data_IF_486586496628
#
_entry.id   IF_486586496628
#
_cell.length_a   1.000
_cell.length_b   1.000
_cell.length_c   1.000
_cell.angle_alpha   90.00
_cell.angle_beta   90.00
_cell.angle_gamma   90.00
#
_symmetry.space_group_name_H-M   'P 1'
#
loop_
_entity.id
_entity.type
_entity.pdbx_description
1 polymer ?
#
# COMPACT_ATOMS: atom_id res chain seq x y z
N UNK A 1 1.35 6.31 -0.42
CA UNK A 1 0.38 6.54 -1.88
C UNK A 1 0.97 7.03 -3.34
N UNK A 2 0.24 6.24 -4.26
CA UNK A 2 0.35 6.29 -5.75
C UNK A 2 -0.78 7.15 -6.57
N UNK A 3 -0.27 8.31 -7.31
CA UNK A 3 -1.74 8.69 -7.67
C UNK A 3 -1.51 9.04 -9.38
N UNK A 4 -2.02 9.36 -10.28
CA UNK A 4 -1.73 9.85 -12.09
C UNK A 4 -1.63 11.63 -11.70
N UNK A 5 -1.47 12.01 -10.61
CA UNK A 5 -1.60 13.79 -10.61
C UNK A 5 0.06 14.03 -10.84
N UNK A 6 0.21 15.52 -11.15
CA UNK A 6 1.71 15.85 -11.52
C UNK A 6 2.42 15.64 -9.97
N UNK A 7 3.84 15.96 -9.89
CA UNK A 7 4.41 16.01 -8.82
C UNK A 7 4.25 17.01 -7.55
N UNK A 8 4.11 18.14 -8.30
CA UNK A 8 3.92 19.35 -7.52
C UNK A 8 2.52 19.48 -6.99
N UNK A 9 1.33 19.24 -7.59
CA UNK A 9 -0.04 19.12 -7.08
C UNK A 9 -0.13 17.93 -6.02
N UNK A 10 0.97 16.69 -5.97
CA UNK A 10 1.19 15.68 -5.08
C UNK A 10 1.81 15.68 -3.76
N UNK A 11 2.52 16.97 -4.27
CA UNK A 11 3.81 17.46 -3.01
C UNK A 11 2.78 18.40 -2.28
N UNK A 12 1.99 19.54 -2.87
CA UNK A 12 1.40 20.68 -2.18
C UNK A 12 -0.16 19.77 -1.30
N UNK A 13 -0.10 18.88 -2.02
CA UNK A 13 -1.51 17.67 -1.63
C UNK A 13 -0.98 17.66 0.01
N UNK A 14 0.41 16.74 -0.30
CA UNK A 14 1.24 16.28 1.00
C UNK A 14 1.02 16.78 2.26
N UNK A 15 1.80 18.24 2.30
CA UNK A 15 2.14 19.68 2.77
C UNK A 15 0.54 19.37 3.07
N UNK A 16 -0.32 20.48 2.69
CA UNK A 16 -1.52 20.44 3.04
C UNK A 16 -2.33 19.42 4.16
N UNK A 17 -1.98 18.13 4.18
CA UNK A 17 -2.29 16.82 4.66
C UNK A 17 -1.49 16.81 5.99
N UNK A 18 -0.51 17.39 6.00
CA UNK A 18 0.42 17.21 7.18
C UNK A 18 1.21 15.40 7.48
N UNK A 19 0.96 15.20 6.15
CA UNK A 19 1.19 13.66 5.67
C UNK A 19 3.06 13.38 5.96
N UNK A 20 3.21 12.29 6.84
CA UNK A 20 4.99 12.25 7.03
C UNK A 20 5.46 10.76 6.10
N UNK A 21 4.61 10.20 5.47
CA UNK A 21 4.79 9.26 4.41
C UNK A 21 4.87 9.74 3.18
N UNK A 22 5.49 8.99 2.09
CA UNK A 22 5.60 9.65 0.54
C UNK A 22 4.39 9.03 0.06
N UNK A 23 4.23 10.26 -0.96
CA UNK A 23 3.18 10.60 -2.14
C UNK A 23 3.74 10.29 -3.53
N UNK A 24 3.76 8.92 -4.35
CA UNK A 24 4.28 9.10 -5.48
C UNK A 24 3.53 9.74 -6.69
N UNK A 25 4.38 10.24 -7.56
CA UNK A 25 3.34 10.82 -9.21
C UNK A 25 3.82 9.29 -10.17
N UNK A 26 2.86 8.87 -10.34
CA UNK A 26 2.73 8.40 -12.01
C UNK A 26 2.22 8.90 -12.78
N UNK A 27 2.27 10.04 -13.11
CA UNK A 27 1.82 11.28 -14.11
C UNK A 27 2.00 10.52 -15.31
N UNK A 28 2.81 9.87 -15.55
CA UNK A 28 3.20 9.14 -17.06
C UNK A 28 2.44 8.05 -17.18
N UNK A 29 2.19 7.93 -16.33
CA UNK A 29 0.76 6.15 -15.58
C UNK A 29 1.61 5.06 -16.05
N UNK A 30 2.83 5.05 -16.53
CA UNK A 30 3.98 3.75 -16.38
C UNK A 30 3.34 2.71 -15.25
N UNK A 31 3.02 3.15 -13.97
CA UNK A 31 3.09 2.05 -13.21
C UNK A 31 1.59 1.38 -12.96
N UNK A 32 0.57 2.42 -13.37
CA UNK A 32 -1.07 1.93 -13.50
C UNK A 32 -1.06 0.95 -14.58
N UNK A 33 -0.71 1.62 -15.90
CA UNK A 33 -0.55 0.21 -17.12
C UNK A 33 0.11 -0.72 -16.82
N UNK A 34 1.25 -0.94 -15.99
CA UNK A 34 2.14 -2.04 -15.62
C UNK A 34 1.88 -2.80 -14.42
N UNK A 35 0.34 -2.05 -13.83
CA UNK A 35 0.18 -3.31 -12.93
C UNK A 35 -1.40 -3.50 -13.42
N UNK A 36 -2.10 -3.34 -14.80
CA UNK A 36 -3.67 -3.16 -15.48
C UNK A 36 -4.08 -2.90 -14.45
N UNK A 37 -4.38 -1.88 -14.09
CA UNK A 37 -5.12 -1.00 -12.75
C UNK A 37 -6.06 0.06 -13.36
N UNK A 38 -5.96 0.29 -14.71
CA UNK A 38 -5.99 1.43 -15.60
C UNK A 38 -8.32 1.14 -15.68
N UNK A 39 -8.87 2.02 -15.33
CA UNK A 39 -10.41 2.31 -15.42
C UNK A 39 -10.80 2.11 -16.96
N UNK A 40 -11.64 1.43 -16.85
CA UNK A 40 -11.77 0.89 -18.93
C UNK A 40 -13.98 1.10 -18.46
N UNK A 41 -14.31 1.61 -18.11
CA UNK A 41 -15.64 1.24 -18.15
C UNK A 41 -16.43 2.38 -18.89
N UNK A 42 -17.88 1.71 -20.19
CA UNK A 42 -17.80 2.48 -20.72
C UNK A 42 -18.71 3.92 -20.16
N UNK A 43 -19.03 5.40 -20.77
CA UNK A 43 -18.33 5.36 -21.87
C UNK A 43 -17.11 5.95 -22.24
N UNK A 44 -16.17 5.64 -21.17
CA UNK A 44 -14.66 5.76 -21.54
C UNK A 44 -14.20 7.34 -20.74
N UNK A 45 -13.22 7.32 -20.48
CA UNK A 45 -12.61 8.65 -20.45
C UNK A 45 -12.77 9.85 -20.45
N UNK A 46 -13.74 10.20 -19.96
CA UNK A 46 -14.06 11.54 -19.74
C UNK A 46 -13.23 12.69 -18.84
N UNK A 47 -12.37 11.62 -18.17
CA UNK A 47 -11.20 12.42 -17.03
C UNK A 47 -10.29 11.67 -17.33
N UNK A 48 -9.87 11.09 -18.71
CA UNK A 48 -8.74 10.79 -18.58
C UNK A 48 -8.32 9.04 -18.73
N UNK A 49 -7.22 8.48 -18.28
CA UNK A 49 -6.82 7.33 -17.77
C UNK A 49 -6.74 7.25 -16.25
N UNK A 50 -7.88 6.94 -15.30
CA UNK A 50 -7.72 6.79 -14.25
C UNK A 50 -7.10 5.60 -13.50
N UNK A 51 -6.83 5.61 -12.68
CA UNK A 51 -6.31 4.33 -11.50
C UNK A 51 -7.63 4.08 -10.98
N UNK A 52 -7.36 2.69 -11.22
CA UNK A 52 -8.84 1.90 -10.55
C UNK A 52 -8.31 1.75 -8.56
N UNK A 53 -8.69 2.21 -7.59
CA UNK A 53 -8.17 2.29 -6.44
C UNK A 53 -8.09 1.09 -6.03
N UNK A 54 -6.38 0.31 -5.77
CA UNK A 54 -6.20 -0.78 -5.04
C UNK A 54 -4.81 -0.41 -4.25
N UNK A 55 -5.21 -1.22 -3.05
CA UNK A 55 -4.05 -1.52 -1.82
C UNK A 55 -3.49 -2.95 -1.57
N UNK A 56 -2.28 -2.49 -1.63
CA UNK A 56 -1.46 -3.70 -1.61
C UNK A 56 -0.41 -3.63 -0.46
N UNK A 57 -0.77 -5.05 0.33
CA UNK A 57 0.25 -5.41 1.28
C UNK A 57 1.06 -5.84 0.95
N UNK A 58 2.72 -5.51 1.59
CA UNK A 58 3.73 -6.23 0.89
C UNK A 58 4.64 -6.86 1.53
N UNK A 59 5.31 -7.94 1.73
CA UNK A 59 6.23 -8.28 2.27
C UNK A 59 7.48 -7.36 1.86
N UNK A 60 8.78 -7.34 2.99
CA UNK A 60 10.06 -7.00 3.06
C UNK A 60 10.57 -7.05 1.35
N UNK A 61 10.50 -8.11 0.95
CA UNK A 61 11.05 -8.57 -0.49
C UNK A 61 10.22 -7.96 -1.70
N UNK A 62 8.96 -7.23 -1.76
CA UNK A 62 8.25 -7.13 -2.66
C UNK A 62 6.74 -7.79 -2.65
N UNK A 63 6.88 -9.22 -2.35
CA UNK A 63 6.29 -10.40 -2.24
C UNK A 63 4.93 -9.98 -2.23
N UNK A 64 3.52 -9.82 -2.83
CA UNK A 64 2.58 -9.25 -2.18
C UNK A 64 1.67 -10.44 -1.53
N UNK A 65 1.71 -10.08 0.29
CA UNK A 65 0.77 -10.72 0.84
C UNK A 65 -0.78 -10.13 1.03
N UNK A 66 -1.50 -9.11 0.25
CA UNK A 66 -2.87 -9.12 0.54
C UNK A 66 -2.68 -8.05 -0.87
N UNK A 67 -4.37 -8.03 -1.22
CA UNK A 67 -4.67 -7.55 -2.51
C UNK A 67 -6.29 -7.44 -2.09
N UNK A 68 -6.38 -5.63 -1.99
CA UNK A 68 -8.06 -5.22 -1.80
C UNK A 68 -8.00 -4.37 -3.54
N UNK A 69 -9.25 -4.99 -3.96
CA UNK A 69 -9.67 -4.46 -4.72
C UNK A 69 -10.76 -3.14 -3.88
N UNK A 70 -10.75 -1.63 -4.63
CA UNK A 70 -11.33 -0.88 -4.09
C UNK A 70 -12.54 0.17 -4.80
N UNK A 71 -12.40 -0.43 -5.85
CA UNK A 71 -13.64 -0.07 -7.02
C UNK A 71 -14.79 0.07 -6.17
N UNK A 72 -15.40 -0.52 -5.22
CA UNK A 72 -16.69 -0.17 -4.93
C UNK A 72 -16.56 0.24 -3.57
N UNK A 73 -17.80 0.88 -2.99
CA UNK A 73 -17.76 1.66 -2.13
C UNK A 73 -17.29 1.09 -0.35
N UNK A 74 -16.68 0.03 -0.68
CA UNK A 74 -16.83 -0.45 0.96
C UNK A 74 -15.34 -1.36 0.67
N UNK A 75 -14.50 -1.68 -0.89
CA UNK A 75 -13.62 -2.30 -1.44
C UNK A 75 -11.89 -1.74 -0.77
N UNK A 76 -11.78 -0.88 -0.32
CA UNK A 76 -10.68 -0.65 0.49
C UNK A 76 -10.21 -1.16 1.72
N UNK A 77 -9.51 -1.79 2.17
CA UNK A 77 -9.07 -2.15 3.54
C UNK A 77 -9.69 -0.93 4.75
N UNK A 78 -9.86 -1.70 5.94
CA UNK A 78 -9.78 -0.91 6.94
C UNK A 78 -8.71 -0.99 7.79
N UNK A 79 -8.64 -0.13 8.60
CA UNK A 79 -7.15 -0.35 9.33
C UNK A 79 -7.15 -1.39 10.49
N UNK A 80 -8.30 -1.87 10.94
CA UNK A 80 -8.29 -3.05 11.23
C UNK A 80 -7.72 -4.54 10.07
N UNK A 81 -8.14 -4.91 8.78
CA UNK A 81 -7.61 -5.18 8.01
C UNK A 81 -6.04 -4.89 7.60
N UNK A 82 -5.75 -3.72 7.56
CA UNK A 82 -4.40 -3.55 7.33
C UNK A 82 -3.45 -3.92 8.38
N UNK A 83 -4.02 -3.65 9.75
CA UNK A 83 -3.13 -3.94 11.61
C UNK A 83 -3.23 -5.43 11.39
N UNK A 84 -4.15 -6.15 10.77
CA UNK A 84 -4.11 -7.77 10.83
C UNK A 84 -3.16 -8.48 9.59
N UNK A 85 -3.16 -7.76 8.57
CA UNK A 85 -2.19 -7.95 7.05
C UNK A 85 -0.61 -7.75 7.90
N UNK A 86 -0.39 -6.47 8.85
CA UNK A 86 0.72 -6.34 9.10
C UNK A 86 1.53 -7.39 10.12
N UNK A 87 0.06 -7.70 10.84
CA UNK A 87 0.92 -8.46 12.64
C UNK A 87 1.32 -9.89 11.50
N UNK A 88 0.43 -10.59 10.71
CA UNK A 88 0.76 -11.86 9.63
C UNK A 88 1.81 -11.24 9.18
N UNK A 89 2.70 -10.45 8.34
CA UNK A 89 3.37 -10.38 7.73
C UNK A 89 5.11 -9.82 8.78
N UNK A 90 4.60 -9.42 10.25
CA UNK A 90 5.70 -9.22 11.00
C UNK A 90 6.32 -10.57 11.78
N UNK A 91 5.09 -11.72 11.52
CA UNK A 91 5.45 -13.37 12.68
C UNK A 91 5.86 -13.73 11.66
N UNK A 92 5.33 -13.67 10.06
CA UNK A 92 6.15 -14.58 9.33
C UNK A 92 7.75 -13.76 9.20
N UNK A 93 7.74 -12.75 9.23
CA UNK A 93 9.22 -11.88 8.53
C UNK A 93 10.30 -11.97 9.90
N UNK A 94 10.10 -11.73 10.61
CA UNK A 94 10.56 -11.31 12.19
C UNK A 94 11.19 -12.85 13.20
N UNK A 95 12.19 -13.01 13.28
CA UNK A 95 12.71 -14.11 13.88
C UNK A 95 12.96 -13.92 15.29
N UNK A 96 12.45 -12.63 15.46
CA UNK A 96 11.98 -12.34 16.97
C UNK A 96 11.15 -11.63 17.17
N UNK A 97 9.89 -12.34 16.74
CA UNK A 97 8.21 -11.81 16.92
C UNK A 97 7.85 -12.46 17.69
N UNK A 98 8.04 -13.65 18.62
CA UNK A 98 7.65 -14.15 19.90
C UNK A 98 8.65 -13.82 20.70
N UNK A 99 8.70 -13.15 21.55
CA UNK A 99 9.26 -12.90 23.24
C UNK A 99 10.32 -14.54 23.33
N UNK A 100 11.15 -14.45 23.49
CA UNK A 100 12.23 -15.61 24.20
C UNK A 100 12.89 -14.80 25.49
N UNK A 101 13.09 -14.88 26.58
CA UNK A 101 13.59 -15.18 27.44
C UNK A 101 15.08 -14.99 27.47
N UNK A 102 15.99 -13.80 27.78
CA UNK A 102 17.44 -14.63 27.89
C UNK A 102 17.98 -16.19 28.58
N UNK A 103 18.68 -16.76 28.00
CA UNK A 103 18.80 -17.99 28.21
C UNK A 103 19.60 -17.59 30.17
N UNK A 104 19.50 -18.62 30.69
CA UNK A 104 20.03 -17.91 31.96
C UNK A 104 21.19 -18.72 32.32
N UNK A 105 22.39 -17.64 32.41
CA UNK A 105 23.72 -18.42 32.27
C UNK A 105 23.73 -19.13 33.41
N UNK A 106 24.35 -20.46 33.21
CA UNK A 106 24.46 -21.41 34.37
C UNK A 106 25.82 -21.35 34.87
N UNK A 107 25.59 -20.36 36.11
CA UNK A 107 26.45 -20.57 37.29
C UNK A 107 27.04 -21.21 37.73
N UNK A 108 28.10 -21.90 37.30
CA UNK A 108 29.28 -22.62 37.87
C UNK A 108 30.25 -22.43 39.31
#
# INVERSE_FOLDING_TARGET
MISTDPSEVSAAFRTGLGATFTFLSDHERKAISALDIVEVTPPGFRHGLLAVPYTFSLLPDLTIHRIYNGWWFVGRPTNEELRQDLRAMMERCRADYVYRAPAQDAAG
#
